data_IF_683713406502
#
_entry.id   IF_683713406502
#
_cell.length_a   1.000
_cell.length_b   1.000
_cell.length_c   1.000
_cell.angle_alpha   90.00
_cell.angle_beta   90.00
_cell.angle_gamma   90.00
#
_symmetry.space_group_name_H-M   'P 1'
#
loop_
_entity.id
_entity.type
_entity.pdbx_description
1 polymer ?
#
# COMPACT_ATOMS: atom_id res chain seq x y z
N UNK A 1 16.78 -19.04 21.01
CA UNK A 1 15.98 -17.62 20.31
C UNK A 1 14.81 -18.77 20.16
N UNK A 2 13.78 -18.40 21.08
CA UNK A 2 12.57 -19.03 21.32
C UNK A 2 11.57 -17.77 20.84
N UNK A 3 10.20 -18.62 19.61
CA UNK A 3 9.56 -17.66 19.68
C UNK A 3 8.48 -18.49 19.56
N UNK A 4 7.19 -18.02 20.43
CA UNK A 4 5.86 -18.77 21.34
C UNK A 4 4.85 -18.32 20.68
N UNK A 5 4.11 -19.33 20.04
CA UNK A 5 2.79 -19.03 19.25
C UNK A 5 1.72 -19.39 19.96
N UNK A 6 0.88 -18.18 20.66
CA UNK A 6 -0.60 -18.54 21.42
C UNK A 6 -1.48 -18.17 20.12
N UNK A 7 -2.72 -18.62 20.52
CA UNK A 7 -3.70 -18.67 19.75
C UNK A 7 -4.69 -19.87 20.21
N UNK A 8 -6.03 -19.61 20.76
CA UNK A 8 -7.00 -18.55 20.20
C UNK A 8 -8.58 -18.77 21.53
N UNK A 9 -9.00 -17.30 21.23
CA UNK A 9 -10.19 -17.80 22.47
C UNK A 9 -11.33 -16.19 21.89
N UNK A 10 -12.26 -15.95 20.67
CA UNK A 10 -13.53 -16.36 20.84
C UNK A 10 -14.61 -15.13 21.90
N UNK A 11 -15.62 -14.02 21.75
CA UNK A 11 -16.44 -14.47 20.56
C UNK A 11 -17.22 -12.84 21.19
N UNK A 12 -17.79 -12.09 19.57
CA UNK A 12 -18.72 -11.31 20.02
C UNK A 12 -18.94 -11.19 18.40
N UNK A 13 -20.09 -11.12 17.80
CA UNK A 13 -20.74 -10.76 16.70
C UNK A 13 -22.20 -10.17 17.31
N UNK A 14 -22.66 -9.22 16.28
CA UNK A 14 -23.13 -9.48 15.06
C UNK A 14 -23.48 -8.13 14.06
N UNK A 15 -23.73 -8.71 12.69
CA UNK A 15 -24.50 -8.37 11.64
C UNK A 15 -24.05 -7.11 11.51
N UNK A 16 -23.65 -7.32 9.93
CA UNK A 16 -24.29 -6.83 8.67
C UNK A 16 -23.01 -7.04 7.61
N UNK A 17 -23.85 -8.17 6.62
CA UNK A 17 -23.46 -7.94 5.12
C UNK A 17 -24.38 -7.49 4.41
N UNK A 18 -23.26 -6.30 3.91
CA UNK A 18 -23.98 -6.51 2.47
C UNK A 18 -23.53 -6.79 1.73
N UNK A 19 -24.25 -7.68 0.58
CA UNK A 19 -24.22 -8.56 -0.17
C UNK A 19 -22.76 -7.79 -1.55
N UNK A 20 -22.48 -8.87 -1.78
CA UNK A 20 -21.90 -8.68 -3.09
C UNK A 20 -22.21 -7.20 -3.83
N UNK A 21 -21.33 -6.55 -3.94
CA UNK A 21 -21.16 -5.21 -5.23
C UNK A 21 -19.42 -5.81 -5.75
N UNK A 22 -19.34 -6.42 -6.70
CA UNK A 22 -18.83 -6.64 -7.86
C UNK A 22 -18.53 -5.41 -8.70
N UNK A 23 -18.70 -4.37 -8.29
CA UNK A 23 -18.91 -3.37 -9.65
C UNK A 23 -17.41 -2.74 -9.14
N UNK A 24 -16.58 -2.99 -10.54
CA UNK A 24 -15.19 -1.84 -11.07
C UNK A 24 -15.15 -0.77 -9.79
N UNK A 25 -15.04 -0.34 -8.74
CA UNK A 25 -14.44 0.98 -8.77
C UNK A 25 -13.34 1.04 -9.43
N UNK A 26 -13.15 1.57 -10.41
CA UNK A 26 -12.51 1.89 -11.09
C UNK A 26 -11.51 3.22 -10.04
N UNK A 27 -10.50 2.95 -9.05
CA UNK A 27 -9.99 3.85 -8.28
C UNK A 27 -9.21 4.62 -9.58
N UNK A 28 -9.72 5.90 -10.06
CA UNK A 28 -9.34 6.84 -10.88
C UNK A 28 -8.17 7.83 -10.09
N UNK A 29 -6.80 7.22 -9.18
CA UNK A 29 -6.24 7.73 -9.20
C UNK A 29 -5.35 8.32 -10.59
N UNK A 30 -6.29 8.94 -11.06
CA UNK A 30 -5.99 8.90 -12.52
C UNK A 30 -4.82 10.32 -12.36
N UNK A 31 -3.47 10.02 -12.71
CA UNK A 31 -2.77 11.25 -12.95
C UNK A 31 -2.62 12.51 -12.28
N UNK A 32 -3.24 12.62 -11.03
CA UNK A 32 -3.28 13.78 -9.66
C UNK A 32 -2.04 12.86 -9.25
N UNK A 33 -0.96 13.18 -9.51
CA UNK A 33 0.65 12.49 -8.83
C UNK A 33 0.71 13.14 -7.34
N UNK A 34 0.14 12.07 -6.28
CA UNK A 34 0.62 12.07 -5.01
C UNK A 34 2.36 11.65 -5.50
N UNK A 35 2.75 12.85 -5.43
CA UNK A 35 4.61 12.52 -5.13
C UNK A 35 5.28 12.09 -3.77
N UNK A 36 5.80 11.02 -4.35
CA UNK A 36 6.49 10.13 -3.02
C UNK A 36 7.63 10.22 -2.96
N UNK A 37 8.42 10.60 -2.03
CA UNK A 37 9.80 10.56 -1.46
C UNK A 37 10.21 9.04 -0.97
N UNK A 38 11.16 8.79 -1.57
CA UNK A 38 12.00 7.20 -1.08
C UNK A 38 12.74 7.47 -0.05
N UNK A 39 12.49 6.77 0.86
CA UNK A 39 12.55 6.83 2.45
C UNK A 39 13.71 5.78 2.93
N UNK A 40 13.68 4.67 2.05
CA UNK A 40 14.41 3.31 2.35
C UNK A 40 14.28 2.27 1.47
N UNK A 41 16.12 2.02 0.67
CA UNK A 41 16.28 0.60 -0.40
C UNK A 41 16.60 -0.48 0.47
N UNK A 42 15.91 -1.37 0.56
CA UNK A 42 16.76 -2.87 0.60
C UNK A 42 16.83 -3.40 -0.26
N UNK A 43 17.83 -4.30 -0.84
CA UNK A 43 17.86 -4.80 -1.91
C UNK A 43 16.49 -4.34 -2.92
N UNK A 44 15.80 -5.40 -3.34
CA UNK A 44 15.07 -4.80 -4.35
C UNK A 44 13.46 -4.32 -3.67
N UNK A 45 13.37 -4.09 -2.04
CA UNK A 45 12.42 -3.39 -1.68
C UNK A 45 12.49 -2.24 -1.51
N UNK A 46 11.63 -1.24 -1.71
CA UNK A 46 11.67 0.40 -1.68
C UNK A 46 10.50 0.89 -0.34
N UNK A 47 11.30 1.75 0.28
CA UNK A 47 10.09 1.97 0.96
C UNK A 47 9.57 3.70 0.14
N UNK A 48 8.17 3.93 0.03
CA UNK A 48 7.94 5.26 -0.39
C UNK A 48 7.05 6.14 0.52
N UNK A 49 7.84 7.35 0.98
CA UNK A 49 6.65 8.10 1.80
C UNK A 49 5.63 8.94 1.13
N UNK A 50 4.52 9.04 1.31
CA UNK A 50 3.62 10.34 0.42
C UNK A 50 3.09 11.16 1.77
N UNK A 51 3.93 12.52 0.82
CA UNK A 51 3.18 13.33 2.36
C UNK A 51 2.06 14.59 1.67
N UNK A 52 1.21 14.09 0.98
CA UNK A 52 -0.14 14.54 0.40
C UNK A 52 -1.40 14.05 1.02
N UNK A 53 -2.33 14.58 1.50
CA UNK A 53 -3.23 14.27 2.05
C UNK A 53 -4.60 13.45 1.58
N UNK A 54 -4.15 13.79 0.48
CA UNK A 54 -5.04 12.52 -1.01
C UNK A 54 -5.92 11.16 -0.48
N UNK A 55 -4.21 11.06 0.07
CA UNK A 55 -4.19 9.55 0.73
C UNK A 55 -2.75 8.30 -0.24
N UNK A 56 -3.21 7.15 0.27
CA UNK A 56 -1.97 6.71 -0.27
C UNK A 56 -2.23 5.69 -0.92
N UNK A 57 -1.28 5.38 -2.20
CA UNK A 57 -1.85 4.94 -3.50
C UNK A 57 -2.08 3.52 -3.53
N UNK A 58 -2.85 2.72 -4.05
CA UNK A 58 -3.83 1.41 -3.60
C UNK A 58 -2.48 0.22 -3.58
N UNK A 59 -2.91 -0.89 -2.98
CA UNK A 59 -2.07 -2.10 -3.32
C UNK A 59 -2.00 -2.39 -5.02
N UNK A 60 -1.20 -2.69 -5.38
CA UNK A 60 -1.01 -3.18 -6.45
C UNK A 60 -0.90 -2.09 -7.88
N UNK A 61 -1.01 -0.49 -7.25
CA UNK A 61 -0.62 0.67 -8.16
C UNK A 61 0.78 1.00 -8.32
N UNK A 62 1.11 0.95 -9.65
CA UNK A 62 2.41 1.73 -10.48
C UNK A 62 2.99 2.62 -9.89
N UNK A 63 4.26 2.93 -9.40
CA UNK A 63 5.22 3.98 -9.13
C UNK A 63 6.51 4.36 -10.18
N UNK A 64 6.61 5.40 -10.59
CA UNK A 64 7.17 5.42 -11.63
C UNK A 64 8.12 6.34 -11.10
N UNK A 65 9.61 6.17 -11.15
CA UNK A 65 10.76 6.69 -10.46
C UNK A 65 10.89 8.02 -11.32
N UNK A 66 10.98 9.06 -11.11
CA UNK A 66 11.18 10.25 -11.90
C UNK A 66 12.98 10.33 -11.77
N UNK A 67 13.68 10.96 -13.04
CA UNK A 67 14.74 11.38 -12.62
C UNK A 67 15.80 10.41 -12.83
N UNK A 68 15.34 9.26 -13.11
CA UNK A 68 16.50 7.87 -13.12
C UNK A 68 16.57 7.13 -14.67
N UNK A 69 18.14 6.89 -14.91
CA UNK A 69 18.63 6.93 -16.05
C UNK A 69 17.83 6.10 -17.20
N UNK A 70 17.40 5.07 -16.11
CA UNK A 70 16.58 4.02 -16.58
C UNK A 70 15.11 3.82 -16.26
N UNK A 71 14.13 3.59 -17.51
CA UNK A 71 12.62 3.33 -16.32
C UNK A 71 12.34 2.36 -15.28
N UNK A 72 12.30 3.14 -14.39
CA UNK A 72 12.18 1.70 -12.80
C UNK A 72 10.60 2.00 -12.68
N UNK A 73 9.82 1.05 -12.60
CA UNK A 73 8.64 0.92 -12.01
C UNK A 73 8.78 0.18 -10.91
N UNK A 74 7.67 0.44 -9.73
CA UNK A 74 7.81 0.06 -8.69
C UNK A 74 6.18 -0.19 -8.34
N UNK A 75 6.04 -1.43 -7.72
CA UNK A 75 4.59 -2.32 -7.31
C UNK A 75 4.13 -1.77 -6.38
N UNK A 76 3.18 -0.76 -5.33
CA UNK A 76 2.76 -0.84 -3.75
C UNK A 76 2.73 -2.31 -3.81
N UNK A 77 2.83 -3.00 -2.45
CA UNK A 77 2.77 -4.00 -2.08
C UNK A 77 2.07 -3.95 -1.12
N UNK A 78 2.39 -2.99 0.24
CA UNK A 78 1.83 -3.28 1.37
C UNK A 78 1.44 -1.64 1.70
N UNK A 79 0.91 -1.28 2.65
CA UNK A 79 1.07 -0.17 3.66
C UNK A 79 1.21 -0.34 4.91
N UNK A 80 2.66 0.43 4.87
CA UNK A 80 2.95 0.16 6.60
C UNK A 80 2.77 1.27 7.33
N UNK A 81 1.40 2.09 7.00
CA UNK A 81 0.98 3.13 8.19
C UNK A 81 1.90 4.52 7.81
N UNK A 82 1.85 5.51 9.13
CA UNK A 82 2.64 6.86 8.56
C UNK A 82 2.53 7.44 7.27
N UNK A 83 1.90 7.26 6.37
CA UNK A 83 1.98 7.27 4.56
C UNK A 83 3.45 6.98 3.88
N UNK A 84 3.31 5.66 4.46
CA UNK A 84 4.57 4.92 3.93
C UNK A 84 4.17 3.78 3.16
N UNK A 85 4.29 3.53 2.31
CA UNK A 85 4.29 1.95 1.07
C UNK A 85 5.58 1.79 0.85
N UNK A 86 5.07 0.11 1.25
CA UNK A 86 6.43 -0.94 0.65
C UNK A 86 6.29 -1.06 -1.20
N UNK A 87 7.15 -0.87 -1.79
CA UNK A 87 7.27 -1.65 -3.13
C UNK A 87 8.63 -2.60 -3.29
#
# INVERSE_FOLDING_TARGET
AEYSTSSPAKSAAPSSAPAKDEAKKTYDYGGKGAIGKVCQVIGAIVDVRFEDQEGLPPIMTSLEVQDHPTRLVLEVSHHLGQNVVRT
#
